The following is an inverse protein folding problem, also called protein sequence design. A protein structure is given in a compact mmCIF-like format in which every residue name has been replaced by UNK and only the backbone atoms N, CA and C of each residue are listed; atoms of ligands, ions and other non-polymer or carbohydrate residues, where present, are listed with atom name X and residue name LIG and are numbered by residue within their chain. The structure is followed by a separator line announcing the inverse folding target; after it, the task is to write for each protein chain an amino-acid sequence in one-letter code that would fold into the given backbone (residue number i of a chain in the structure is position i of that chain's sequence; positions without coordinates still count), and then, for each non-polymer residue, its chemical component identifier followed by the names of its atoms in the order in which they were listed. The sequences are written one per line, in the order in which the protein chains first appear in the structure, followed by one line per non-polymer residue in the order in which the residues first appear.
data_IF_737005305449
#
_entry.id   IF_737005305449
#
_cell.length_a   1.000
_cell.length_b   1.000
_cell.length_c   1.000
_cell.angle_alpha   90.00
_cell.angle_beta   90.00
_cell.angle_gamma   90.00
#
_symmetry.space_group_name_H-M   'P 1'
#
loop_
_entity.id
_entity.type
_entity.pdbx_description
1 polymer ?
#
# COMPACT_ATOMS: atom_id res chain seq x y z
N UNK A 1 -23.95 -19.27 13.07
CA UNK A 1 -22.74 -18.31 12.77
C UNK A 1 -21.90 -18.49 11.71
N UNK A 2 -22.12 -18.38 10.68
CA UNK A 2 -21.30 -18.32 9.59
C UNK A 2 -19.54 -18.06 9.87
N UNK A 3 -18.91 -19.25 10.05
CA UNK A 3 -17.73 -18.94 10.29
C UNK A 3 -17.48 -19.09 8.37
N UNK A 4 -16.57 -17.52 8.06
CA UNK A 4 -15.83 -17.57 6.72
C UNK A 4 -15.43 -19.15 6.58
N UNK A 5 -14.87 -19.83 5.69
CA UNK A 5 -14.21 -20.85 5.31
C UNK A 5 -12.64 -20.73 5.15
N UNK A 6 -11.77 -20.85 6.00
CA UNK A 6 -10.10 -20.35 6.37
C UNK A 6 -9.32 -20.78 5.28
N UNK A 7 -10.22 -21.58 3.85
CA UNK A 7 -10.12 -21.22 2.28
C UNK A 7 -10.13 -20.25 1.55
N UNK A 8 -11.20 -18.89 2.15
CA UNK A 8 -11.10 -17.90 0.95
C UNK A 8 -10.29 -17.48 1.17
N UNK A 9 -10.19 -16.99 0.23
CA UNK A 9 -8.75 -15.64 -0.17
C UNK A 9 -9.41 -14.03 0.10
N UNK A 10 -8.99 -13.58 1.06
CA UNK A 10 -9.25 -12.15 1.50
C UNK A 10 -9.53 -11.07 0.15
N UNK A 11 -11.02 -10.63 0.13
CA UNK A 11 -10.96 -9.25 -0.68
C UNK A 11 -10.48 -8.16 -0.14
N UNK A 12 -9.82 -7.23 -1.80
CA UNK A 12 -9.29 -6.39 -1.56
C UNK A 12 -9.98 -5.32 -2.56
N UNK A 13 -10.99 -4.73 -1.40
CA UNK A 13 -12.20 -3.07 -1.59
C UNK A 13 -11.63 -1.84 -1.95
N UNK A 14 -11.30 -1.58 -3.11
CA UNK A 14 -10.44 -0.59 -3.59
C UNK A 14 -11.38 1.17 -4.19
N UNK A 15 -11.21 2.16 -3.02
CA UNK A 15 -11.70 2.96 -3.81
C UNK A 15 -11.31 3.97 -4.86
N UNK A 16 -11.55 4.06 -5.61
CA UNK A 16 -10.94 4.41 -6.96
C UNK A 16 -10.84 6.14 -6.83
N UNK A 17 -11.99 6.76 -5.95
CA UNK A 17 -12.51 7.85 -5.40
C UNK A 17 -11.20 8.97 -4.74
N UNK A 18 -10.44 7.45 -3.95
CA UNK A 18 -9.15 8.26 -3.15
C UNK A 18 -7.83 9.20 -3.63
N UNK A 19 -7.62 10.15 -3.10
CA UNK A 19 -6.59 10.46 -4.14
C UNK A 19 -5.49 9.58 -3.90
N UNK A 20 -4.90 8.92 -2.73
CA UNK A 20 -3.53 8.24 -2.83
C UNK A 20 -4.00 7.42 -4.26
N UNK A 21 -4.69 6.71 -4.30
CA UNK A 21 -5.24 5.27 -5.27
C UNK A 21 -5.12 6.22 -6.82
N UNK A 22 -5.64 7.28 -6.78
CA UNK A 22 -5.35 8.16 -8.56
C UNK A 22 -3.59 8.63 -8.24
N UNK A 23 -3.10 9.00 -7.66
CA UNK A 23 -1.58 9.08 -7.02
C UNK A 23 -0.83 7.79 -7.17
N UNK A 24 -1.15 6.33 -7.12
CA UNK A 24 -0.69 5.32 -7.66
C UNK A 24 -0.80 4.48 -8.61
N UNK A 25 -2.20 5.00 -9.30
CA UNK A 25 -2.55 4.88 -10.93
C UNK A 25 -1.98 5.53 -11.80
N UNK A 26 -1.37 7.03 -11.40
CA UNK A 26 -0.11 7.81 -12.12
C UNK A 26 1.06 7.17 -12.16
N UNK A 27 1.29 6.19 -11.57
CA UNK A 27 2.66 5.56 -11.54
C UNK A 27 2.47 4.24 -12.40
N UNK A 28 1.84 4.06 -12.68
CA UNK A 28 1.80 3.10 -13.36
C UNK A 28 1.91 2.96 -15.09
N UNK A 29 1.71 4.51 -15.21
CA UNK A 29 2.39 4.89 -16.52
C UNK A 29 3.80 5.36 -16.77
N UNK A 30 4.47 4.16 -17.19
CA UNK A 30 5.56 4.94 -17.94
C UNK A 30 7.17 3.77 -17.33
N UNK A 31 8.17 4.58 -16.90
CA UNK A 31 9.49 3.61 -16.13
C UNK A 31 9.20 3.62 -14.81
N UNK A 32 7.87 4.04 -14.27
CA UNK A 32 7.84 4.27 -12.60
C UNK A 32 6.95 2.80 -12.04
N UNK A 33 6.71 1.70 -13.28
CA UNK A 33 6.23 0.77 -12.57
C UNK A 33 7.12 -0.23 -11.03
N UNK A 34 8.09 0.00 -11.29
CA UNK A 34 8.55 -0.50 -9.45
C UNK A 34 8.40 0.17 -8.51
N UNK A 35 7.90 1.04 -8.97
CA UNK A 35 7.28 2.14 -7.79
C UNK A 35 5.75 1.88 -7.50
N UNK A 36 5.64 1.84 -8.39
CA UNK A 36 3.67 0.88 -8.22
C UNK A 36 3.68 0.06 -7.16
N UNK A 37 4.65 -0.74 -8.32
CA UNK A 37 4.98 -2.20 -7.05
C UNK A 37 5.03 -2.26 -5.69
N UNK A 38 5.84 -1.31 -5.81
CA UNK A 38 6.21 -1.34 -3.95
C UNK A 38 5.12 -0.07 -3.31
N UNK A 39 4.61 0.90 -4.01
CA UNK A 39 3.69 1.74 -3.24
C UNK A 39 2.29 0.83 -3.13
N UNK A 40 2.01 -0.08 -4.31
CA UNK A 40 0.79 -1.12 -4.16
C UNK A 40 0.86 -2.14 -3.04
N UNK A 41 2.23 -2.79 -3.02
CA UNK A 41 2.27 -3.48 -1.57
C UNK A 41 2.33 -2.83 -0.46
N UNK A 42 2.87 -1.74 0.23
CA UNK A 42 2.42 -0.66 1.36
C UNK A 42 0.96 -0.67 1.60
N UNK A 43 0.39 -0.65 0.25
CA UNK A 43 -1.24 -0.29 0.58
C UNK A 43 -1.90 -1.11 1.09
N UNK A 44 -1.70 -2.62 0.53
CA UNK A 44 -1.87 -3.44 1.16
C UNK A 44 -1.62 -3.95 2.30
N UNK A 45 -1.01 -4.13 2.82
CA UNK A 45 0.01 -3.59 4.08
C UNK A 45 -0.71 -2.93 5.18
N UNK A 46 -0.75 -1.97 4.77
CA UNK A 46 -1.23 -0.89 5.48
C UNK A 46 -3.01 -1.27 5.84
N UNK A 47 -3.88 -1.72 4.77
CA UNK A 47 -5.14 -2.15 4.66
C UNK A 47 -5.25 -3.71 5.77
N UNK A 48 -4.35 -4.53 5.87
CA UNK A 48 -4.65 -5.28 6.89
C UNK A 48 -3.94 -4.80 8.17
N UNK A 49 -3.16 -3.93 8.34
CA UNK A 49 -3.07 -3.60 9.58
C UNK A 49 -4.60 -2.68 10.57
N UNK A 50 -5.27 -1.73 8.99
CA UNK A 50 -5.95 -0.54 8.94
C UNK A 50 -7.92 -2.09 9.91
N UNK A 51 -7.80 -3.07 9.02
CA UNK A 51 -8.33 -4.20 9.56
C UNK A 51 -8.34 -4.99 11.14
N UNK A 52 -7.11 -4.47 11.66
CA UNK A 52 -6.73 -5.16 12.93
C UNK A 52 -5.98 -6.73 12.57
N UNK A 53 -5.09 -7.03 11.40
CA UNK A 53 -4.71 -8.13 11.04
C UNK A 53 -3.36 -7.63 10.74
N UNK A 54 -2.36 -8.58 11.44
CA UNK A 54 -0.84 -8.87 11.35
C UNK A 54 -0.54 -8.91 9.66
N UNK A 55 0.27 -7.94 9.13
CA UNK A 55 1.14 -8.04 8.35
C UNK A 55 1.68 -9.20 7.95
N UNK A 56 2.08 -10.09 6.87
CA UNK A 56 3.05 -11.34 7.23
C UNK A 56 4.60 -11.05 7.43
N UNK A 57 5.16 -9.95 7.04
CA UNK A 57 6.23 -9.18 7.64
C UNK A 57 6.66 -8.07 7.89
N UNK A 58 6.06 -7.53 9.05
CA UNK A 58 6.00 -6.39 9.74
C UNK A 58 7.35 -5.74 9.60
N UNK A 59 8.29 -5.89 9.55
CA UNK A 59 9.63 -5.19 9.60
C UNK A 59 9.56 -4.54 8.05
N UNK A 60 9.42 -5.22 7.06
CA UNK A 60 9.11 -4.75 5.81
C UNK A 60 8.64 -3.87 5.63
N UNK A 61 7.16 -4.23 5.83
CA UNK A 61 5.99 -2.59 6.11
C UNK A 61 6.79 -1.48 6.48
N UNK A 62 7.56 -1.59 7.60
CA UNK A 62 8.13 -0.35 8.48
C UNK A 62 9.43 0.62 7.32
N UNK A 63 10.08 -1.01 6.33
CA UNK A 63 10.85 -0.41 5.68
C UNK A 63 10.53 0.26 4.87
N UNK A 64 9.33 0.08 4.19
CA UNK A 64 9.09 0.08 2.79
C UNK A 64 8.27 2.10 3.04
N UNK A 65 7.10 1.62 4.48
CA UNK A 65 7.09 3.04 4.94
C UNK A 65 7.64 4.04 5.15
N UNK A 66 8.48 3.80 6.11
CA UNK A 66 9.91 4.56 6.37
C UNK A 66 11.06 5.27 4.58
N UNK A 67 10.60 4.60 3.62
CA UNK A 67 11.40 5.37 2.75
C UNK A 67 10.63 5.91 1.73
N UNK A 68 9.01 5.67 1.82
CA UNK A 68 8.12 6.20 1.12
C UNK A 68 8.08 7.66 1.98
N UNK A 69 7.98 7.96 3.25
CA UNK A 69 7.65 8.94 3.91
C UNK A 69 9.48 9.62 4.13
N UNK A 70 10.17 9.26 3.42
CA UNK A 70 11.91 9.93 3.74
C UNK A 70 11.73 10.55 1.69
N UNK A 71 11.32 9.74 0.65
CA UNK A 71 10.83 10.14 -0.29
C UNK A 71 9.79 11.72 -0.30
N UNK A 72 8.70 11.38 0.50
CA UNK A 72 7.53 12.69 0.52
C UNK A 72 8.05 13.95 1.19
N UNK A 73 8.89 13.66 2.18
CA UNK A 73 9.55 14.39 3.25
C UNK A 73 10.86 15.08 1.91
N UNK A 74 11.65 14.58 1.68
CA UNK A 74 12.97 15.07 0.91
C UNK A 74 12.74 15.96 -0.43
N UNK A 75 11.73 15.24 -1.25
CA UNK A 75 10.85 15.84 -2.29
C UNK A 75 10.29 17.52 -1.53
N UNK A 76 10.03 17.29 -0.66
CA UNK A 76 9.49 18.92 0.18
C UNK A 76 10.47 19.99 0.56
N UNK A 77 11.48 19.35 0.58
CA UNK A 77 12.94 20.58 0.64
C UNK A 77 13.16 20.83 -0.31
N UNK A 78 12.82 21.26 -1.42
CA UNK A 78 13.22 21.47 -2.95
C UNK A 78 12.22 22.70 -3.93
N UNK A 79 10.74 22.82 -2.99
CA UNK A 79 9.89 23.80 -3.56
C UNK A 79 9.84 25.10 -2.51
#
# INVERSE_FOLDING_TARGET
AGRLDASMRPVLEINLGHSLVKALLALDKGDDRADFEEASGLLVDLAQLAEGEAPENGPEVARRLSKWLARGLGNSAGA
#
